data_IF_227187040988
#
_entry.id   IF_227187040988
#
_cell.length_a   1.000
_cell.length_b   1.000
_cell.length_c   1.000
_cell.angle_alpha   90.00
_cell.angle_beta   90.00
_cell.angle_gamma   90.00
#
_symmetry.space_group_name_H-M   'P 1'
#
loop_
_entity.id
_entity.type
_entity.pdbx_description
1 polymer ?
#
# COMPACT_ATOMS: atom_id res chain seq x y z
N UNK A 1 -28.50 -30.84 -0.12
CA UNK A 1 -29.15 -29.96 0.69
C UNK A 1 -28.52 -29.09 0.67
N UNK A 2 -29.76 -27.87 -0.15
CA UNK A 2 -29.78 -26.78 -0.30
C UNK A 2 -29.87 -25.22 1.01
N UNK A 3 -28.94 -25.01 1.43
CA UNK A 3 -28.65 -24.16 2.37
C UNK A 3 -28.83 -23.08 1.45
N UNK A 4 -30.04 -22.26 1.33
CA UNK A 4 -30.14 -20.55 0.91
C UNK A 4 -30.17 -20.24 1.91
N UNK A 5 -28.42 -19.22 2.24
CA UNK A 5 -28.93 -18.32 3.19
C UNK A 5 -29.36 -17.07 2.46
N UNK A 6 -30.36 -17.15 2.87
CA UNK A 6 -30.88 -15.76 2.78
C UNK A 6 -30.07 -14.50 3.65
N UNK A 7 -28.99 -14.25 2.90
CA UNK A 7 -28.25 -12.80 3.95
C UNK A 7 -29.08 -11.74 3.30
N UNK A 8 -29.91 -11.14 3.84
CA UNK A 8 -30.66 -10.16 3.86
C UNK A 8 -29.86 -9.22 3.37
N UNK A 9 -29.40 -8.45 1.92
CA UNK A 9 -28.81 -6.95 1.81
C UNK A 9 -28.78 -5.97 2.87
N UNK A 10 -28.51 -5.79 3.91
CA UNK A 10 -28.61 -5.09 4.76
C UNK A 10 -27.53 -3.80 4.26
N UNK A 11 -28.13 -2.85 3.48
CA UNK A 11 -27.25 -1.56 2.81
C UNK A 11 -27.43 -0.49 3.84
N UNK A 12 -26.25 -0.19 4.17
CA UNK A 12 -25.96 0.88 4.83
C UNK A 12 -27.00 2.27 4.47
N UNK A 13 -27.52 2.91 5.44
CA UNK A 13 -28.33 3.67 4.66
C UNK A 13 -28.51 5.01 4.58
N UNK A 14 -26.56 5.12 3.78
CA UNK A 14 -26.47 6.45 3.07
C UNK A 14 -26.49 6.25 2.00
N UNK A 15 -26.01 5.00 1.16
CA UNK A 15 -26.36 4.55 0.10
C UNK A 15 -27.54 4.55 -0.62
N UNK A 16 -28.87 4.68 0.01
CA UNK A 16 -30.59 4.75 0.01
C UNK A 16 -30.38 6.31 -0.80
N UNK A 17 -29.31 7.18 -0.46
CA UNK A 17 -29.72 8.28 -0.81
C UNK A 17 -29.58 8.57 -2.32
N UNK A 18 -28.28 7.95 -3.01
CA UNK A 18 -28.01 7.55 -4.54
C UNK A 18 -28.18 6.68 -5.10
N UNK A 19 -29.61 6.16 -4.95
CA UNK A 19 -30.26 4.87 -5.51
C UNK A 19 -31.68 5.74 -5.48
N UNK A 20 -31.83 6.69 -6.60
CA UNK A 20 -33.05 7.01 -6.85
C UNK A 20 -33.67 6.53 -7.75
N UNK A 21 -34.62 5.23 -7.77
CA UNK A 21 -35.35 4.36 -9.26
C UNK A 21 -34.30 3.74 -9.74
N UNK A 22 -33.28 3.01 -8.81
CA UNK A 22 -32.28 2.04 -9.55
C UNK A 22 -31.69 1.86 -10.07
N UNK A 23 -31.43 3.05 -10.55
CA UNK A 23 -29.99 3.49 -11.67
C UNK A 23 -29.23 4.22 -10.90
N UNK A 24 -28.01 3.08 -10.88
CA UNK A 24 -26.60 3.86 -10.16
C UNK A 24 -25.86 4.26 -11.17
N UNK A 25 -25.33 5.50 -10.53
CA UNK A 25 -24.80 6.57 -11.53
C UNK A 25 -23.13 6.31 -11.07
N UNK A 26 -22.54 5.91 -12.58
CA UNK A 26 -21.75 4.86 -12.35
C UNK A 26 -20.68 6.56 -12.17
N UNK A 27 -20.55 6.99 -12.69
CA UNK A 27 -19.96 8.22 -12.24
C UNK A 27 -19.74 8.42 -10.66
N UNK A 28 -20.71 9.03 -9.68
CA UNK A 28 -21.42 8.96 -8.79
C UNK A 28 -20.08 7.79 -8.03
N UNK A 29 -20.38 6.99 -8.29
CA UNK A 29 -20.00 5.58 -7.26
C UNK A 29 -18.61 5.55 -7.34
N UNK A 30 -17.60 5.80 -8.68
CA UNK A 30 -16.40 6.32 -8.87
C UNK A 30 -15.53 7.34 -8.23
N UNK A 31 -16.08 9.09 -8.68
CA UNK A 31 -16.50 9.64 -7.57
C UNK A 31 -16.11 9.71 -5.83
N UNK A 32 -17.31 8.98 -5.35
CA UNK A 32 -17.36 8.31 -3.99
C UNK A 32 -16.09 7.73 -3.43
N UNK A 33 -15.64 6.82 -4.02
CA UNK A 33 -14.86 5.91 -4.23
C UNK A 33 -13.34 6.41 -4.10
N UNK A 34 -13.31 7.48 -4.73
CA UNK A 34 -11.83 8.17 -4.47
C UNK A 34 -11.93 9.06 -3.35
N UNK A 35 -13.10 9.45 -3.78
CA UNK A 35 -12.93 10.57 -2.06
C UNK A 35 -12.82 9.83 -0.85
N UNK A 36 -13.31 8.30 -0.72
CA UNK A 36 -13.53 7.70 0.39
C UNK A 36 -11.50 7.05 0.45
N UNK A 37 -11.50 6.63 -0.61
CA UNK A 37 -9.50 6.37 -0.71
C UNK A 37 -8.44 7.55 -0.65
N UNK A 38 -8.91 8.72 -0.98
CA UNK A 38 -7.99 9.78 -0.41
C UNK A 38 -8.32 10.29 1.05
N UNK A 39 -9.48 9.96 1.44
CA UNK A 39 -9.75 10.77 2.63
C UNK A 39 -9.39 9.58 3.85
N UNK A 40 -9.53 8.40 3.20
CA UNK A 40 -8.69 7.66 4.40
C UNK A 40 -7.47 7.39 4.22
N UNK A 41 -6.98 7.62 2.98
CA UNK A 41 -5.46 7.71 3.03
C UNK A 41 -4.63 9.35 4.19
N UNK A 42 -5.15 10.14 3.64
CA UNK A 42 -5.20 11.30 4.11
C UNK A 42 -4.69 11.44 5.53
N UNK A 43 -5.94 11.03 6.40
CA UNK A 43 -6.51 10.90 7.43
C UNK A 43 -5.57 9.64 8.66
N UNK A 44 -5.10 8.97 7.84
CA UNK A 44 -4.18 7.92 8.26
C UNK A 44 -2.88 8.61 8.08
N UNK A 45 -2.44 9.16 6.92
CA UNK A 45 -0.97 9.75 6.65
C UNK A 45 -0.83 10.83 7.69
N UNK A 46 -1.96 11.91 8.51
CA UNK A 46 -1.60 12.61 9.26
C UNK A 46 -1.69 12.33 10.63
N UNK A 47 -2.15 11.08 10.71
CA UNK A 47 -3.10 10.85 11.56
C UNK A 47 -1.02 10.36 12.43
N UNK A 48 -0.55 9.67 11.00
CA UNK A 48 1.07 9.22 11.36
C UNK A 48 1.75 10.07 12.08
N UNK A 49 1.31 11.43 11.61
CA UNK A 49 2.83 12.24 11.83
C UNK A 49 2.46 13.00 13.05
N UNK A 50 1.20 13.03 13.43
CA UNK A 50 0.59 13.65 14.73
C UNK A 50 0.94 12.93 15.96
N UNK A 51 0.87 11.15 15.67
CA UNK A 51 1.86 10.26 16.80
C UNK A 51 2.87 10.44 16.31
N UNK A 52 3.96 10.55 15.52
CA UNK A 52 5.43 10.71 15.85
C UNK A 52 5.78 11.91 16.91
N UNK A 53 5.13 13.40 16.35
CA UNK A 53 5.06 14.41 17.33
C UNK A 53 5.29 14.12 18.77
N UNK A 54 3.88 13.79 19.04
CA UNK A 54 3.43 13.84 20.15
C UNK A 54 4.00 12.72 20.93
N UNK A 55 4.50 11.78 20.59
CA UNK A 55 5.35 10.81 20.70
C UNK A 55 7.31 11.21 20.86
N UNK A 56 7.41 12.34 20.35
CA UNK A 56 8.91 12.50 20.04
C UNK A 56 9.68 11.79 19.49
N UNK A 57 9.45 10.76 18.49
CA UNK A 57 9.89 9.90 18.06
C UNK A 57 10.43 11.03 16.66
N UNK A 58 11.98 10.40 16.49
CA UNK A 58 12.47 11.03 15.31
C UNK A 58 11.85 10.42 13.46
N UNK A 59 12.26 8.81 13.68
CA UNK A 59 11.28 7.66 12.60
C UNK A 59 10.07 7.15 13.54
N UNK A 60 9.15 7.22 13.30
CA UNK A 60 8.00 6.57 13.56
C UNK A 60 8.15 4.77 13.59
N UNK A 61 8.65 4.50 12.14
CA UNK A 61 8.21 3.35 11.75
C UNK A 61 10.01 2.65 11.96
N UNK A 62 10.80 3.01 12.19
CA UNK A 62 12.25 2.83 12.87
C UNK A 62 12.15 2.58 14.88
N UNK A 63 11.60 3.87 15.54
CA UNK A 63 11.87 3.93 16.80
C UNK A 63 10.38 3.24 17.24
N UNK A 64 9.06 3.37 16.68
CA UNK A 64 8.10 2.41 17.31
C UNK A 64 7.54 1.85 16.43
N UNK A 65 8.20 0.17 15.98
CA UNK A 65 7.60 -0.15 15.02
C UNK A 65 6.50 -1.14 15.19
N UNK A 66 6.00 -1.32 16.68
CA UNK A 66 4.63 -2.35 17.02
C UNK A 66 3.46 -1.22 17.10
N UNK A 67 4.00 0.03 17.57
CA UNK A 67 2.52 1.00 17.47
C UNK A 67 2.32 1.03 16.30
N UNK A 68 3.32 1.48 15.30
CA UNK A 68 3.03 1.94 13.79
C UNK A 68 2.21 0.60 13.21
N UNK A 69 2.69 -0.45 13.54
CA UNK A 69 1.96 -1.86 13.03
C UNK A 69 0.90 -1.56 13.17
N UNK A 70 0.71 -1.99 14.52
CA UNK A 70 -0.80 -2.18 14.95
C UNK A 70 -1.84 -0.65 14.39
N UNK A 71 -1.29 0.65 14.54
CA UNK A 71 -1.81 1.32 13.81
C UNK A 71 -2.42 1.47 12.20
N UNK A 72 -1.52 0.50 11.33
CA UNK A 72 -2.16 0.64 9.72
C UNK A 72 -2.96 -0.80 9.74
N UNK A 73 -2.64 -1.59 11.00
CA UNK A 73 -3.49 -2.75 11.08
C UNK A 73 -5.14 -2.04 11.34
N UNK A 74 -4.88 -1.28 12.39
CA UNK A 74 -6.59 -0.73 12.36
C UNK A 74 -6.83 -0.22 11.10
N UNK A 75 -6.27 0.52 10.85
CA UNK A 75 -6.54 1.58 9.58
C UNK A 75 -6.91 0.35 8.27
N UNK A 76 -6.27 -0.64 8.29
CA UNK A 76 -7.07 -1.91 7.25
C UNK A 76 -7.79 -2.33 7.51
N UNK A 77 -8.29 -2.94 8.77
CA UNK A 77 -9.17 -3.27 9.31
C UNK A 77 -10.43 -2.21 9.18
N UNK A 78 -10.15 -1.17 9.65
CA UNK A 78 -11.68 -0.13 8.82
C UNK A 78 -11.96 0.52 7.87
N UNK A 79 -10.68 0.12 6.65
CA UNK A 79 -11.07 0.26 5.06
C UNK A 79 -11.69 -0.94 4.59
N UNK A 80 -11.42 -2.50 5.12
CA UNK A 80 -11.63 -3.10 5.07
C UNK A 80 -13.29 -3.45 5.59
N UNK A 81 -13.96 -2.91 6.32
CA UNK A 81 -15.37 -2.35 6.94
C UNK A 81 -15.78 -1.38 5.83
N UNK A 82 -14.64 -0.65 5.60
CA UNK A 82 -16.18 0.48 4.67
C UNK A 82 -15.95 0.48 2.96
N UNK A 83 -15.06 -0.57 2.79
CA UNK A 83 -15.10 -1.42 1.54
C UNK A 83 -15.52 -2.46 1.20
N UNK A 84 -16.18 -3.15 2.13
CA UNK A 84 -17.04 -4.27 2.43
C UNK A 84 -17.84 -5.02 1.44
N UNK A 85 -18.35 -3.89 0.78
CA UNK A 85 -19.25 -4.71 -0.30
C UNK A 85 -18.56 -4.96 -1.45
N UNK A 86 -17.41 -4.13 -2.06
CA UNK A 86 -17.12 -3.95 -3.13
C UNK A 86 -15.92 -5.26 -2.72
N UNK A 87 -15.35 -5.41 -1.17
CA UNK A 87 -14.48 -7.04 -1.46
C UNK A 87 -15.16 -7.83 -0.98
N UNK A 88 -16.76 -8.15 -0.87
CA UNK A 88 -16.98 -9.38 -0.63
C UNK A 88 -16.65 -10.19 -1.04
N UNK A 89 -16.45 -10.56 -2.36
CA UNK A 89 -16.30 -11.47 -3.62
C UNK A 89 -15.27 -12.14 -2.63
N UNK A 90 -14.06 -11.14 -2.21
CA UNK A 90 -12.66 -11.79 -1.41
C UNK A 90 -12.11 -12.01 -0.32
N UNK A 91 -13.48 -11.62 0.41
CA UNK A 91 -13.40 -11.97 1.20
C UNK A 91 -14.01 -13.36 2.06
N UNK A 92 -14.32 -13.90 1.65
CA UNK A 92 -14.36 -15.53 1.42
C UNK A 92 -13.37 -16.18 2.31
N UNK A 93 -13.99 -16.81 3.64
CA UNK A 93 -13.07 -17.13 4.38
C UNK A 93 -11.80 -18.25 3.96
N UNK A 94 -12.27 -19.27 3.01
CA UNK A 94 -12.05 -20.12 2.19
C UNK A 94 -11.13 -19.72 1.53
N UNK A 95 -11.34 -18.39 1.27
CA UNK A 95 -9.99 -17.38 -0.24
C UNK A 95 -9.06 -17.04 0.69
N UNK A 96 -10.01 -16.49 2.01
CA UNK A 96 -8.75 -15.80 3.00
C UNK A 96 -7.43 -17.08 3.37
N UNK A 97 -7.86 -17.98 3.80
CA UNK A 97 -7.52 -18.87 4.96
C UNK A 97 -5.93 -19.45 3.56
N UNK A 98 -6.52 -19.94 1.63
CA UNK A 98 -5.99 -20.22 1.24
C UNK A 98 -4.62 -18.99 0.59
N UNK A 99 -5.12 -17.61 1.04
CA UNK A 99 -4.03 -16.76 0.75
C UNK A 99 -3.21 -16.88 1.77
N UNK A 100 -3.64 -16.41 3.22
CA UNK A 100 -2.91 -16.78 4.37
C UNK A 100 -1.85 -17.51 3.96
N UNK A 101 -1.95 -18.66 4.00
CA UNK A 101 -1.18 -19.74 3.60
C UNK A 101 -0.04 -19.84 2.54
N UNK A 102 -0.82 -19.25 1.46
CA UNK A 102 0.00 -18.90 -0.08
C UNK A 102 1.14 -18.06 0.53
N UNK A 103 0.73 -17.07 1.28
CA UNK A 103 1.67 -16.15 1.74
C UNK A 103 2.62 -16.29 2.80
N UNK A 104 2.85 -17.83 3.62
CA UNK A 104 4.11 -18.05 4.20
C UNK A 104 4.89 -17.82 3.58
N UNK A 105 5.74 -18.30 2.30
CA UNK A 105 6.75 -18.17 1.57
C UNK A 105 7.60 -17.02 1.42
N UNK A 106 6.10 -16.09 1.18
CA UNK A 106 6.86 -14.48 0.52
C UNK A 106 6.55 -14.08 1.62
N UNK A 107 6.10 -14.16 3.23
CA UNK A 107 6.80 -13.81 4.56
C UNK A 107 8.23 -14.67 4.34
N UNK A 108 8.36 -15.79 4.08
CA UNK A 108 9.71 -16.47 5.03
C UNK A 108 10.85 -15.66 4.35
N UNK A 109 10.63 -15.55 2.33
CA UNK A 109 11.88 -14.47 1.88
C UNK A 109 11.90 -13.03 2.64
N UNK A 110 10.72 -12.35 2.65
CA UNK A 110 10.63 -10.80 3.25
C UNK A 110 11.62 -10.97 4.94
N UNK A 111 11.10 -11.98 5.73
CA UNK A 111 12.01 -12.31 6.89
C UNK A 111 13.59 -12.38 6.21
N UNK A 112 13.67 -13.52 5.18
CA UNK A 112 15.37 -13.76 4.54
C UNK A 112 16.02 -12.05 4.45
N UNK A 113 15.41 -11.31 3.68
CA UNK A 113 15.98 -10.02 3.27
C UNK A 113 15.89 -8.81 4.57
N UNK A 114 15.11 -8.84 5.86
CA UNK A 114 15.38 -8.27 6.84
C UNK A 114 16.12 -8.43 7.52
N UNK A 115 16.11 -9.98 7.88
CA UNK A 115 17.23 -10.44 8.77
C UNK A 115 18.84 -10.98 8.52
N UNK A 116 19.11 -11.36 7.56
CA UNK A 116 20.08 -11.32 6.59
C UNK A 116 20.42 -10.49 5.54
N UNK A 117 20.12 -10.12 4.49
CA UNK A 117 20.55 -9.21 3.50
C UNK A 117 20.82 -8.40 4.09
N UNK A 118 19.53 -7.47 4.39
CA UNK A 118 19.75 -5.99 4.66
C UNK A 118 20.74 -5.63 5.42
N UNK A 119 21.08 -6.11 6.86
CA UNK A 119 21.97 -5.97 8.06
C UNK A 119 23.70 -6.52 6.80
N UNK A 120 23.49 -6.90 5.90
CA UNK A 120 24.90 -7.73 5.15
C UNK A 120 24.89 -6.37 4.30
N UNK A 121 24.47 -5.33 3.61
CA UNK A 121 24.54 -4.34 3.10
C UNK A 121 25.31 -3.18 3.35
N UNK A 122 26.48 -2.62 2.41
CA UNK A 122 26.76 -1.25 3.31
C UNK A 122 26.38 -0.65 3.91
N UNK A 123 26.48 0.11 5.35
CA UNK A 123 25.62 1.46 5.70
C UNK A 123 25.51 2.52 5.06
N UNK A 124 24.29 3.16 5.06
CA UNK A 124 23.99 4.43 4.04
C UNK A 124 24.94 5.37 5.11
N UNK A 125 26.02 6.32 4.25
CA UNK A 125 26.51 7.29 4.96
C UNK A 125 25.60 8.71 4.94
N UNK A 126 25.62 9.21 6.17
CA UNK A 126 24.88 10.22 6.32
C UNK A 126 25.46 11.74 5.42
N UNK A 127 26.85 11.53 5.03
CA UNK A 127 27.43 12.75 4.55
C UNK A 127 26.89 12.47 3.03
N UNK A 128 26.22 11.69 2.55
CA UNK A 128 26.18 11.41 1.32
C UNK A 128 24.51 11.46 1.13
N UNK A 129 24.03 10.98 2.13
CA UNK A 129 22.44 11.68 2.63
C UNK A 129 21.73 12.77 2.22
N UNK A 130 20.90 13.28 1.43
CA UNK A 130 20.57 14.67 1.24
C UNK A 130 20.27 15.37 2.99
N UNK A 131 20.29 16.25 3.16
CA UNK A 131 19.96 17.44 4.18
C UNK A 131 18.97 16.63 4.74
N UNK A 132 17.69 16.34 4.13
CA UNK A 132 16.48 15.43 5.07
C UNK A 132 16.11 14.43 3.86
N UNK A 133 16.23 13.45 4.43
CA UNK A 133 16.73 12.06 4.35
C UNK A 133 15.33 11.59 4.16
N UNK A 134 14.53 10.56 3.74
CA UNK A 134 13.24 10.13 3.49
C UNK A 134 14.00 8.73 4.68
N UNK A 135 12.64 8.40 6.42
CA UNK A 135 12.78 7.88 6.64
C UNK A 135 13.25 6.52 6.19
N UNK A 136 13.22 6.14 5.08
CA UNK A 136 13.14 4.53 4.80
C UNK A 136 14.91 4.20 4.31
N UNK A 137 15.17 5.30 4.04
CA UNK A 137 16.79 5.30 3.63
C UNK A 137 17.64 4.84 4.59
N UNK A 138 16.97 4.74 6.21
CA UNK A 138 17.38 4.59 7.00
C UNK A 138 17.04 3.52 7.78
N UNK A 139 16.10 2.64 6.94
CA UNK A 139 15.33 1.77 7.23
C UNK A 139 16.04 0.47 8.17
N UNK A 140 15.73 0.34 8.98
CA UNK A 140 16.06 -0.87 9.99
C UNK A 140 15.29 -1.90 9.95
N UNK A 141 15.78 -3.08 10.10
CA UNK A 141 14.98 -4.52 10.01
C UNK A 141 13.39 -4.65 10.39
N UNK A 142 13.84 -3.58 11.71
CA UNK A 142 11.91 -3.37 12.19
C UNK A 142 11.13 -2.66 11.39
N UNK A 143 12.13 -1.29 10.52
CA UNK A 143 11.30 -0.34 9.72
C UNK A 143 10.16 -1.06 9.22
N UNK A 144 10.59 -2.53 8.63
CA UNK A 144 9.54 -2.95 7.89
C UNK A 144 8.60 -3.76 8.41
N UNK A 145 8.91 -4.20 9.48
CA UNK A 145 7.05 -4.26 10.50
C UNK A 145 6.00 -3.34 10.23
N UNK A 146 6.00 -2.23 10.58
CA UNK A 146 4.89 -1.24 10.18
C UNK A 146 4.58 -0.90 8.47
N UNK A 147 5.59 -0.85 7.69
CA UNK A 147 5.49 -1.17 6.53
C UNK A 147 4.83 -1.80 5.94
N UNK A 148 5.05 -3.73 6.58
CA UNK A 148 4.17 -4.57 5.26
C UNK A 148 2.48 -4.33 6.14
N UNK A 149 2.53 -3.68 7.34
CA UNK A 149 0.69 -3.30 7.42
C UNK A 149 0.51 -2.33 6.99
N UNK A 150 1.56 -1.41 6.28
CA UNK A 150 1.22 0.12 5.45
C UNK A 150 0.70 -0.75 4.28
N UNK A 151 1.48 -0.65 3.66
CA UNK A 151 1.24 -1.56 2.50
C UNK A 151 0.44 -2.98 2.35
N UNK A 152 -0.44 -3.31 3.26
CA UNK A 152 -1.26 -4.37 3.55
C UNK A 152 -2.89 -2.98 3.33
N UNK A 153 -2.84 -2.19 3.99
CA UNK A 153 -3.52 -0.69 3.87
C UNK A 153 -3.70 -0.28 2.61
N UNK A 154 -2.66 0.22 1.86
CA UNK A 154 -2.43 0.72 1.12
C UNK A 154 -3.07 -0.57 -0.19
N UNK A 155 -2.54 -1.99 -0.47
CA UNK A 155 -3.45 -2.41 -1.41
C UNK A 155 -4.99 -2.78 -1.25
N UNK A 156 -5.46 -2.58 0.07
CA UNK A 156 -7.00 -2.61 0.69
C UNK A 156 -7.61 -1.50 -0.33
N UNK A 157 -7.50 -0.27 -0.03
CA UNK A 157 -7.60 0.91 -1.01
C UNK A 157 -7.65 0.67 -2.09
N UNK A 158 -6.17 0.35 -3.30
CA UNK A 158 -6.18 0.13 -4.39
C UNK A 158 -7.04 -1.07 -4.46
N UNK A 159 -7.33 -1.89 -4.17
CA UNK A 159 -8.37 -3.05 -4.69
C UNK A 159 -9.83 -2.64 -4.97
N UNK A 160 -9.97 -1.67 -3.76
CA UNK A 160 -11.16 -1.23 -3.22
C UNK A 160 -11.61 -0.06 -5.05
N UNK A 161 -10.51 0.97 -5.07
CA UNK A 161 -10.72 1.13 -6.25
C UNK A 161 -10.60 0.36 -7.86
N UNK A 162 -10.03 -0.51 -7.93
CA UNK A 162 -9.91 -1.20 -8.76
C UNK A 162 -10.99 -2.62 -8.95
N UNK A 163 -11.47 -3.10 -8.03
CA UNK A 163 -12.84 -3.71 -7.88
C UNK A 163 -14.07 -2.96 -8.09
N UNK A 164 -14.24 -1.73 -7.74
CA UNK A 164 -15.27 -0.56 -8.14
C UNK A 164 -15.03 -0.26 -9.53
N UNK A 165 -14.30 -0.12 -9.89
CA UNK A 165 -13.76 0.19 -12.00
C UNK A 165 -14.75 -0.45 -12.58
N UNK A 166 -13.91 -2.15 -12.31
CA UNK A 166 -14.81 -3.53 -12.73
C UNK A 166 -16.12 -3.80 -12.59
N UNK A 167 -16.80 -3.97 -11.49
CA UNK A 167 -18.22 -3.50 -11.24
C UNK A 167 -18.78 -3.06 -12.11
N UNK A 168 -17.79 -1.82 -12.58
CA UNK A 168 -18.47 -0.53 -13.18
C UNK A 168 -18.43 -0.96 -14.72
N UNK A 169 -18.10 -2.43 -14.99
CA UNK A 169 -17.62 -2.44 -16.37
C UNK A 169 -16.43 -1.83 -17.40
N UNK A 170 -15.58 -0.83 -16.18
CA UNK A 170 -14.54 -0.31 -16.99
C UNK A 170 -13.42 -1.19 -17.61
N UNK A 171 -13.40 -1.21 -19.25
CA UNK A 171 -11.74 -2.04 -19.35
C UNK A 171 -11.01 -2.35 -18.87
N UNK A 172 -10.55 -3.50 -18.88
CA UNK A 172 -8.61 -3.55 -17.69
C UNK A 172 -8.15 -2.39 -18.14
N UNK A 173 -7.54 -2.05 -19.29
CA UNK A 173 -6.84 -1.16 -19.90
C UNK A 173 -6.65 0.55 -19.16
N UNK A 174 -8.78 0.62 -19.31
CA UNK A 174 -8.92 2.10 -18.65
C UNK A 174 -8.47 2.04 -17.14
N UNK A 175 -9.26 1.07 -16.20
CA UNK A 175 -8.71 1.05 -15.20
C UNK A 175 -6.97 0.94 -14.90
N UNK A 176 -6.11 0.29 -15.66
CA UNK A 176 -4.65 0.18 -15.88
C UNK A 176 -4.39 1.98 -16.22
N UNK A 177 -4.77 2.49 -17.05
CA UNK A 177 -3.89 4.04 -17.17
C UNK A 177 -4.15 4.62 -16.14
N UNK A 178 -5.37 4.48 -15.92
CA UNK A 178 -6.35 5.61 -14.54
C UNK A 178 -5.32 5.37 -13.03
N UNK A 179 -5.17 4.00 -13.03
CA UNK A 179 -3.91 3.73 -11.65
C UNK A 179 -2.88 4.14 -11.84
N UNK A 180 -1.99 3.30 -13.08
CA UNK A 180 -1.06 4.13 -13.41
C UNK A 180 -0.78 5.72 -13.29
N UNK A 181 -1.69 6.70 -13.85
CA UNK A 181 -1.37 8.11 -13.91
C UNK A 181 -2.07 8.14 -12.55
N UNK A 182 -2.71 7.85 -11.67
CA UNK A 182 -3.10 7.95 -10.16
C UNK A 182 -1.73 7.96 -9.55
N UNK A 183 -1.48 6.87 -9.62
CA UNK A 183 -0.07 6.38 -8.89
C UNK A 183 1.24 6.95 -8.91
N UNK A 184 0.92 7.35 -10.28
CA UNK A 184 2.27 8.09 -11.27
C UNK A 184 1.91 9.63 -10.64
N UNK A 185 1.42 10.23 -10.66
CA UNK A 185 0.69 11.71 -10.08
C UNK A 185 0.95 11.59 -9.00
N UNK A 186 0.36 10.94 -8.29
CA UNK A 186 0.41 11.04 -6.69
C UNK A 186 2.16 11.07 -5.84
N UNK A 187 2.91 10.18 -6.53
CA UNK A 187 4.55 9.88 -6.52
C UNK A 187 5.39 11.28 -6.84
N UNK A 188 4.25 12.31 -7.48
CA UNK A 188 5.52 13.26 -8.31
C UNK A 188 4.97 14.45 -7.16
N UNK A 189 4.35 14.36 -6.46
CA UNK A 189 4.16 15.41 -4.98
C UNK A 189 5.02 14.89 -4.42
N UNK A 190 6.23 14.35 -4.35
CA UNK A 190 7.58 13.89 -3.45
C UNK A 190 8.35 15.19 -3.86
N UNK A 191 8.23 15.67 -4.67
CA UNK A 191 9.03 17.00 -5.31
C UNK A 191 8.45 17.91 -4.53
N UNK A 192 7.50 17.99 -4.08
CA UNK A 192 7.34 19.34 -2.74
C UNK A 192 7.77 19.30 -1.93
N UNK A 193 8.40 17.80 -1.06
CA UNK A 193 8.59 17.52 0.18
C UNK A 193 10.00 17.84 0.01
N UNK A 194 10.79 18.19 -0.91
CA UNK A 194 11.96 18.90 -1.04
C UNK A 194 13.28 17.47 -1.56
N UNK A 195 12.65 16.25 -1.87
CA UNK A 195 13.47 15.13 -2.32
C UNK A 195 14.18 15.26 -3.71
N UNK A 196 15.44 14.81 -3.96
CA UNK A 196 16.10 15.15 -4.69
C UNK A 196 15.50 14.31 -6.09
N UNK A 197 15.60 15.25 -7.52
CA UNK A 197 15.18 14.64 -8.67
C UNK A 197 15.17 12.82 -8.98
N UNK A 198 16.16 12.19 -8.37
CA UNK A 198 16.54 11.00 -9.09
C UNK A 198 15.70 10.09 -8.04
N UNK A 199 15.17 10.74 -7.14
CA UNK A 199 14.48 10.04 -6.03
C UNK A 199 12.92 10.25 -6.42
N UNK A 200 12.70 10.96 -6.57
CA UNK A 200 11.13 11.49 -7.48
C UNK A 200 10.78 10.95 -8.55
N UNK A 201 11.72 10.56 -9.65
CA UNK A 201 11.95 10.52 -10.58
C UNK A 201 11.81 8.61 -10.40
N UNK A 202 12.44 7.98 -9.72
CA UNK A 202 12.53 6.44 -9.53
C UNK A 202 11.21 5.86 -9.01
N UNK A 203 10.78 6.66 -7.74
CA UNK A 203 9.59 6.34 -6.66
C UNK A 203 8.57 6.29 -8.54
N UNK A 204 7.91 7.84 -9.18
CA UNK A 204 7.24 8.12 -10.18
C UNK A 204 6.93 6.33 -11.02
N UNK A 205 8.65 6.64 -11.71
CA UNK A 205 8.08 5.07 -12.44
C UNK A 205 7.62 4.15 -11.97
N UNK A 206 8.40 3.68 -10.76
CA UNK A 206 7.91 2.47 -9.90
C UNK A 206 6.52 2.56 -9.50
N UNK A 207 6.17 3.44 -9.56
CA UNK A 207 4.48 3.79 -8.76
C UNK A 207 3.92 3.63 -10.08
N UNK A 208 4.05 4.53 -11.19
CA UNK A 208 3.13 4.35 -12.82
C UNK A 208 3.52 2.87 -12.98
N UNK A 209 3.93 2.38 -12.81
CA UNK A 209 4.76 1.11 -13.76
C UNK A 209 3.32 0.04 -12.85
N UNK A 210 3.89 0.23 -11.29
CA UNK A 210 2.96 -0.92 -10.48
C UNK A 210 1.00 -0.55 -10.76
N UNK A 211 0.90 0.80 -10.65
CA UNK A 211 -0.36 1.41 -11.16
C UNK A 211 -1.09 0.34 -12.40
N UNK A 212 0.14 0.64 -13.31
CA UNK A 212 -0.64 -0.16 -14.67
C UNK A 212 -0.50 -2.08 -14.45
N UNK A 213 -0.02 -2.42 -13.86
CA UNK A 213 0.31 -3.71 -13.32
C UNK A 213 -0.75 -4.43 -12.64
N UNK A 214 -1.33 -3.10 -11.29
CA UNK A 214 -1.76 -4.17 -10.27
C UNK A 214 -3.27 -4.51 -10.78
N UNK A 215 -4.01 -3.96 -11.95
CA UNK A 215 -5.50 -4.62 -12.12
C UNK A 215 -5.39 -5.73 -12.73
N UNK A 216 -4.28 -6.00 -13.41
CA UNK A 216 -4.39 -7.29 -13.99
C UNK A 216 -3.86 -8.03 -12.73
N UNK A 217 -3.02 -8.00 -12.32
CA UNK A 217 -2.87 -9.10 -10.84
C UNK A 217 -4.07 -9.35 -10.14
N UNK A 218 -4.93 -8.45 -10.13
CA UNK A 218 -6.02 -8.35 -9.04
C UNK A 218 -7.03 -9.03 -9.73
N UNK A 219 -7.60 -8.24 -11.25
CA UNK A 219 -8.28 -9.15 -11.98
C UNK A 219 -8.32 -10.38 -12.94
N UNK A 220 -7.13 -10.44 -12.71
CA UNK A 220 -6.87 -11.64 -13.97
C UNK A 220 -5.93 -12.85 -13.23
N UNK A 221 -4.78 -12.61 -12.35
CA UNK A 221 -4.29 -13.55 -11.68
C UNK A 221 -4.96 -14.49 -10.41
N UNK A 222 -5.09 -15.48 -10.63
CA UNK A 222 -5.43 -16.46 -8.95
C UNK A 222 -4.41 -15.70 -7.94
N UNK A 223 -4.43 -15.62 -6.72
CA UNK A 223 -3.99 -14.92 -5.93
C UNK A 223 -3.27 -13.55 -6.45
N UNK A 224 -4.05 -12.71 -7.15
CA UNK A 224 -3.73 -11.25 -7.45
C UNK A 224 -3.34 -10.49 -6.26
N UNK A 225 -3.84 -10.05 -5.24
CA UNK A 225 -3.38 -9.61 -4.13
C UNK A 225 -2.28 -10.04 -3.51
N UNK A 226 -1.49 -11.44 -3.45
CA UNK A 226 -0.40 -11.70 -3.27
C UNK A 226 0.58 -11.07 -3.86
N UNK A 227 0.30 -11.63 -5.24
CA UNK A 227 1.05 -11.20 -6.21
C UNK A 227 1.40 -9.27 -6.06
N UNK A 228 0.24 -8.43 -5.90
CA UNK A 228 0.22 -6.99 -5.94
C UNK A 228 1.23 -6.45 -4.74
N UNK A 229 0.80 -7.51 -3.74
CA UNK A 229 1.65 -7.10 -1.89
C UNK A 229 3.03 -7.36 -1.86
N UNK A 230 3.10 -8.57 -3.30
CA UNK A 230 4.65 -8.95 -2.91
C UNK A 230 5.26 -8.23 -4.02
N UNK A 231 5.32 -7.60 -5.00
CA UNK A 231 5.79 -6.70 -5.65
C UNK A 231 5.63 -5.10 -5.30
N UNK A 232 4.47 -4.73 -4.93
CA UNK A 232 4.83 -3.56 -3.74
C UNK A 232 6.14 -4.28 -2.49
N UNK A 233 6.05 -4.53 -1.94
CA UNK A 233 6.98 -4.86 -0.46
C UNK A 233 8.66 -4.64 -1.29
N UNK A 234 8.74 -5.94 -2.33
CA UNK A 234 10.13 -6.68 -3.67
C UNK A 234 10.35 -5.02 -3.79
N UNK A 235 9.94 -3.63 -4.16
CA UNK A 235 10.25 -2.81 -4.47
C UNK A 235 10.84 -2.28 -3.50
N UNK A 236 10.67 -1.74 -2.01
CA UNK A 236 11.21 -1.04 -0.71
C UNK A 236 12.44 -1.93 -0.40
N UNK A 237 12.29 -3.55 -1.13
CA UNK A 237 13.11 -4.25 -0.29
C UNK A 237 14.45 -4.03 -1.57
N UNK A 238 14.31 -3.76 -2.93
CA UNK A 238 15.00 -3.52 -3.84
C UNK A 238 15.60 -1.86 -3.84
N UNK A 239 15.01 -1.00 -3.30
CA UNK A 239 15.27 0.52 -3.20
C UNK A 239 15.80 0.87 -2.10
N UNK A 240 15.86 -0.04 -1.09
CA UNK A 240 16.71 -0.02 0.12
C UNK A 240 18.21 -0.60 -0.37
N UNK A 241 18.21 -1.81 -0.95
CA UNK A 241 19.48 -2.15 -1.94
C UNK A 241 20.10 -1.50 -2.50
N UNK A 242 19.48 -0.86 -3.34
CA UNK A 242 20.02 0.22 -4.19
C UNK A 242 20.56 1.57 -3.40
N UNK A 243 20.12 2.10 -2.42
CA UNK A 243 20.20 2.95 -1.56
C UNK A 243 21.55 2.56 -1.01
N UNK A 244 21.50 1.84 -0.63
CA UNK A 244 22.83 1.23 0.57
C UNK A 244 23.95 0.97 -0.36
N UNK A 245 24.05 0.48 -1.49
CA UNK A 245 24.71 0.44 -2.63
C UNK A 245 25.61 1.38 -3.12
N UNK A 246 24.13 2.42 -3.54
CA UNK A 246 24.67 3.83 -3.55
C UNK A 246 25.43 5.16 -3.16
N UNK A 247 24.91 4.93 -2.02
CA UNK A 247 25.18 5.73 -1.02
C UNK A 247 26.27 5.66 0.29
N UNK A 248 27.04 4.01 -0.17
CA UNK A 248 27.71 3.59 0.77
C UNK A 248 28.60 4.18 1.51
N UNK A 249 28.70 4.11 2.93
CA UNK A 249 29.94 4.40 3.52
C UNK A 249 31.23 4.12 2.97
N UNK A 250 31.65 5.44 2.30
CA UNK A 250 33.97 4.94 2.12
C UNK A 250 34.40 4.26 3.05
N UNK A 251 34.89 3.23 2.72
CA UNK A 251 35.89 2.20 3.01
C UNK A 251 37.05 2.90 3.93
N UNK A 252 37.28 4.30 4.27
CA UNK A 252 38.06 4.98 4.71
C UNK A 252 37.30 5.34 5.78
N UNK A 253 36.06 5.82 6.28
CA UNK A 253 35.43 5.98 7.12
C UNK A 253 34.51 4.96 7.43
N UNK A 254 35.27 3.84 7.99
CA UNK A 254 34.48 2.86 8.82
C UNK A 254 35.21 2.42 10.00
N UNK A 255 36.16 3.47 10.43
CA UNK A 255 36.79 3.67 11.48
C UNK A 255 36.45 4.68 12.35
#
# INVERSE_FOLDING_TARGET
>A
MNDEVIMGNMRPGWFRFFQKDGVEYPAVTLVLTLLSVAGLWSVSSYGYYVLVEAFGLESGYNDAPGLFAAYYLIWTGLAVLWFRRVLAGSLVRRKILAHAKAMVPVMAVFAIFVAVILPSLPPVSMWRAPSDPPEFMFASGWYYLPKSADILFQQVLVASLIYTAAELKLRLTTIAIGMGLMFGGFHLLLALDGFSPLYVTRFTIAATLFGLVVPYLYLRLKHGFRWAYGLHWSFYAFDAAVTHLILAVPPWAIN
#
